data_IF_308829046916
#
_entry.id   IF_308829046916
#
_cell.length_a   1.000
_cell.length_b   1.000
_cell.length_c   1.000
_cell.angle_alpha   90.00
_cell.angle_beta   90.00
_cell.angle_gamma   90.00
#
_symmetry.space_group_name_H-M   'P 1'
#
loop_
_entity.id
_entity.type
_entity.pdbx_description
1 polymer ?
#
# COMPACT_ATOMS: atom_id res chain seq x y z
N UNK A 1 -14.87 -5.82 0.62
CA UNK A 1 -14.00 -5.78 0.13
C UNK A 1 -12.15 -5.33 0.94
N UNK A 2 -11.85 -6.46 1.66
CA UNK A 2 -10.50 -6.77 2.31
C UNK A 2 -9.20 -5.65 1.69
N UNK A 3 -8.41 -5.20 2.61
CA UNK A 3 -7.38 -4.63 2.34
C UNK A 3 -6.40 -5.98 1.12
N UNK A 4 -6.61 -6.86 1.65
CA UNK A 4 -5.62 -8.24 0.79
C UNK A 4 -6.57 -8.22 -0.37
N UNK A 5 -7.40 -8.27 -0.57
CA UNK A 5 -8.53 -8.14 -1.20
C UNK A 5 -8.34 -7.38 -3.12
N UNK A 6 -8.27 -6.06 -2.60
CA UNK A 6 -7.97 -4.95 -3.00
C UNK A 6 -6.69 -4.80 -3.69
N UNK A 7 -5.63 -4.98 -2.67
CA UNK A 7 -3.92 -4.76 -3.33
C UNK A 7 -3.86 -5.96 -4.38
N UNK A 8 -4.64 -7.35 -4.08
CA UNK A 8 -4.70 -8.32 -5.24
C UNK A 8 -5.39 -7.76 -6.86
N UNK A 9 -6.19 -6.79 -6.33
CA UNK A 9 -7.03 -6.66 -7.56
C UNK A 9 -6.50 -4.97 -8.34
N UNK A 10 -5.62 -4.57 -7.73
CA UNK A 10 -4.80 -3.10 -7.97
C UNK A 10 -3.43 -3.31 -8.55
N UNK A 11 -2.79 -4.17 -7.80
CA UNK A 11 -1.05 -4.61 -8.16
C UNK A 11 -0.68 -5.56 -8.47
N UNK A 12 0.42 -5.87 -9.50
CA UNK A 12 0.93 -7.11 -9.66
C UNK A 12 1.27 -7.78 -8.05
N UNK A 13 0.86 -9.12 -8.30
CA UNK A 13 1.39 -10.00 -6.80
C UNK A 13 2.19 -10.90 -7.27
N UNK A 14 3.19 -11.51 -6.63
CA UNK A 14 4.07 -12.52 -7.10
C UNK A 14 4.63 -13.03 -5.98
N UNK A 15 5.22 -14.50 -6.46
CA UNK A 15 5.67 -15.25 -4.90
C UNK A 15 7.46 -14.99 -5.25
N UNK A 16 7.88 -14.58 -3.94
CA UNK A 16 9.52 -14.09 -4.00
C UNK A 16 9.84 -14.89 -2.91
N UNK A 17 10.71 -16.14 -3.17
CA UNK A 17 11.23 -17.09 -2.25
C UNK A 17 10.14 -17.30 -1.42
N UNK A 18 8.64 -17.60 -1.67
CA UNK A 18 7.60 -18.08 -0.33
C UNK A 18 7.27 -16.84 -0.01
N UNK A 19 7.49 -15.82 0.04
CA UNK A 19 7.18 -14.90 0.32
C UNK A 19 5.80 -13.89 -0.54
N UNK A 20 4.69 -13.41 -0.37
CA UNK A 20 3.78 -13.01 -0.90
C UNK A 20 4.21 -11.14 -1.53
N UNK A 21 4.65 -10.73 -2.38
CA UNK A 21 4.91 -9.37 -2.57
C UNK A 21 4.52 -8.64 -3.66
N UNK A 22 4.09 -7.62 -3.31
CA UNK A 22 2.95 -6.71 -4.24
C UNK A 22 4.17 -5.64 -4.51
N UNK A 23 3.79 -5.13 -6.08
CA UNK A 23 4.79 -4.33 -6.71
C UNK A 23 4.26 -3.21 -7.27
N UNK A 24 5.04 -1.90 -7.33
CA UNK A 24 4.41 -0.69 -7.73
C UNK A 24 5.18 0.73 -8.06
N UNK A 25 4.43 1.80 -8.40
CA UNK A 25 5.72 2.88 -9.35
C UNK A 25 5.44 3.68 -8.15
N UNK A 26 6.00 4.70 -7.37
CA UNK A 26 6.15 5.17 -6.76
C UNK A 26 7.19 6.62 -6.55
N UNK A 27 7.03 7.73 -7.19
CA UNK A 27 8.02 8.84 -8.39
C UNK A 27 9.23 8.24 -8.78
N UNK A 28 8.32 7.55 -9.93
CA UNK A 28 9.59 6.74 -10.56
C UNK A 28 10.12 5.69 -10.27
N UNK A 29 10.28 5.48 -8.85
CA UNK A 29 11.09 3.91 -7.99
C UNK A 29 10.12 2.91 -8.32
N UNK A 30 10.49 1.71 -8.49
CA UNK A 30 9.81 0.38 -8.29
C UNK A 30 10.10 0.10 -6.96
N UNK A 31 8.76 -0.10 -6.22
CA UNK A 31 8.58 -0.54 -5.04
C UNK A 31 7.76 -1.71 -4.74
N UNK A 32 8.54 -2.67 -3.77
CA UNK A 32 8.37 -3.99 -3.84
C UNK A 32 8.02 -3.96 -2.10
N UNK A 33 7.03 -4.97 -2.16
CA UNK A 33 6.22 -4.49 -0.48
C UNK A 33 5.57 -6.17 -0.04
N UNK A 34 6.49 -6.55 0.92
CA UNK A 34 6.10 -7.54 1.62
C UNK A 34 4.03 -7.70 1.78
N UNK A 35 3.50 -8.82 1.28
CA UNK A 35 1.78 -8.44 1.59
C UNK A 35 1.43 -8.43 3.18
N UNK A 36 2.46 -9.77 3.68
CA UNK A 36 2.26 -9.66 4.92
C UNK A 36 2.46 -8.94 5.93
N UNK A 37 3.65 -8.09 6.05
CA UNK A 37 4.15 -6.91 6.38
C UNK A 37 2.68 -5.86 6.45
N UNK A 38 2.60 -5.79 4.92
CA UNK A 38 1.90 -4.46 4.90
C UNK A 38 0.33 -4.37 5.53
N UNK A 39 -0.04 -5.82 4.96
CA UNK A 39 -1.17 -5.75 5.99
C UNK A 39 -1.22 -6.25 7.61
N UNK A 40 -0.10 -6.28 7.89
CA UNK A 40 0.06 -6.53 9.45
C UNK A 40 0.03 -4.66 10.04
N UNK A 41 0.14 -4.09 9.44
CA UNK A 41 0.30 -2.77 9.64
C UNK A 41 -1.02 -1.60 9.15
N UNK A 42 -1.73 -2.17 8.06
CA UNK A 42 -2.38 -1.40 7.51
C UNK A 42 -3.98 -2.58 6.69
N UNK A 43 -4.21 -3.19 7.86
CA UNK A 43 -4.81 -4.66 7.38
C UNK A 43 -6.48 -4.04 7.60
N UNK A 44 -6.30 -3.47 8.65
CA UNK A 44 -7.49 -2.70 9.41
C UNK A 44 -8.00 -1.74 8.70
N UNK A 45 -7.35 -0.89 8.42
CA UNK A 45 -7.45 -0.30 6.71
C UNK A 45 -8.74 -0.02 6.10
N UNK A 46 -10.12 0.43 5.85
CA UNK A 46 -11.25 0.25 4.63
C UNK A 46 -10.13 0.30 3.74
N UNK A 47 -11.06 -0.82 2.83
CA UNK A 47 -11.06 -0.44 0.92
C UNK A 47 -11.59 -0.08 0.28
N UNK A 48 -11.75 0.25 -0.72
CA UNK A 48 -10.15 1.02 -1.13
C UNK A 48 -9.93 2.71 -0.16
N UNK A 49 -8.57 2.13 0.47
CA UNK A 49 -7.80 3.27 1.21
C UNK A 49 -8.16 4.70 0.54
N UNK A 50 -7.72 5.32 1.41
CA UNK A 50 -7.34 7.19 1.15
C UNK A 50 -6.04 6.87 1.47
N UNK A 51 -5.33 8.31 1.08
CA UNK A 51 -3.99 8.53 1.81
C UNK A 51 -4.18 8.94 2.70
N UNK A 52 -4.83 10.08 3.42
CA UNK A 52 -4.73 10.26 4.89
C UNK A 52 -5.33 9.08 5.29
N UNK A 53 -6.75 7.80 5.32
CA UNK A 53 -6.53 6.96 6.33
C UNK A 53 -5.52 6.07 6.32
N UNK A 54 -4.20 5.82 5.23
CA UNK A 54 -3.34 4.62 5.50
C UNK A 54 -1.93 5.50 6.61
N UNK A 55 -2.12 6.84 6.21
CA UNK A 55 -1.28 7.99 7.51
C UNK A 55 -1.93 7.96 8.57
N UNK A 56 -2.88 8.11 8.39
CA UNK A 56 -3.82 7.68 10.05
C UNK A 56 -3.48 6.31 10.99
N UNK A 57 -3.51 5.39 10.27
CA UNK A 57 -2.84 4.14 10.84
C UNK A 57 -1.30 3.94 10.96
N UNK A 58 -0.15 5.17 10.29
CA UNK A 58 0.94 5.18 10.79
C UNK A 58 1.59 6.61 10.74
N UNK A 59 0.81 7.75 12.34
CA UNK A 59 1.14 9.09 11.91
C UNK A 59 2.05 9.43 12.30
N UNK A 60 2.84 9.03 12.87
CA UNK A 60 4.43 9.60 13.14
C UNK A 60 5.65 8.35 11.62
N UNK A 61 5.16 8.57 10.26
CA UNK A 61 5.69 7.67 9.52
C UNK A 61 6.64 6.68 9.72
N UNK A 62 6.60 5.85 10.92
CA UNK A 62 7.44 5.13 11.42
C UNK A 62 7.70 3.93 10.60
N UNK A 63 7.43 3.97 9.63
CA UNK A 63 7.55 3.05 8.34
C UNK A 63 8.15 3.18 7.14
N UNK A 64 7.56 4.75 7.02
CA UNK A 64 8.89 5.61 6.29
C UNK A 64 7.19 5.15 4.72
N UNK A 65 6.55 4.86 4.66
CA UNK A 65 5.91 5.00 3.52
C UNK A 65 4.91 6.27 2.94
N UNK A 66 4.60 6.91 3.64
CA UNK A 66 3.95 8.43 3.74
C UNK A 66 3.67 8.77 2.14
N UNK A 67 5.42 8.67 1.33
CA UNK A 67 5.90 9.18 0.20
C UNK A 67 4.60 8.28 -0.72
N UNK A 68 5.32 7.05 -0.71
CA UNK A 68 4.32 5.82 -1.17
C UNK A 68 2.37 6.19 -1.56
N UNK A 69 2.30 6.64 -0.36
CA UNK A 69 0.61 7.08 -0.35
C UNK A 69 0.15 8.04 -1.00
N UNK A 70 1.47 9.11 -0.95
CA UNK A 70 1.61 10.20 -1.61
C UNK A 70 1.29 10.47 -2.96
N UNK A 71 2.23 9.54 -3.57
CA UNK A 71 2.27 8.76 -5.20
C UNK A 71 1.90 8.41 -5.97
N UNK A 72 0.31 7.51 -5.00
CA UNK A 72 -0.57 6.81 -5.29
C UNK A 72 -1.65 7.67 -5.32
N UNK A 73 -1.89 8.64 -4.60
CA UNK A 73 -3.33 10.10 -4.48
C UNK A 73 -2.71 10.38 -5.78
N UNK A 74 -1.45 11.00 -5.81
CA UNK A 74 -1.05 11.63 -6.83
C UNK A 74 -1.34 11.01 -8.34
N UNK A 75 -1.11 9.85 -8.78
CA UNK A 75 -1.59 8.86 -9.72
C UNK A 75 -2.79 8.59 -9.83
N UNK A 76 -3.61 9.13 -8.78
CA UNK A 76 -5.12 8.72 -8.84
C UNK A 76 -5.76 7.29 -8.42
N UNK A 77 -4.48 6.04 -7.69
CA UNK A 77 -4.59 4.87 -7.43
C UNK A 77 -5.72 4.82 -6.04
N UNK A 78 -5.66 5.56 -5.28
CA UNK A 78 -6.30 5.73 -4.42
C UNK A 78 -6.67 7.39 -4.23
N UNK A 79 -7.78 7.82 -3.73
CA UNK A 79 -8.09 9.28 -3.39
C UNK A 79 -6.93 9.71 -2.45
N UNK A 80 -6.95 11.26 -1.97
CA UNK A 80 -5.96 11.92 -1.26
C UNK A 80 -6.16 12.00 0.26
N UNK A 81 -7.69 12.10 0.39
CA UNK A 81 -8.59 12.27 0.98
C UNK A 81 -8.32 11.57 2.97
#
# INVERSE_FOLDING_TARGET
MTMEEWIRATFPVYDDFGCEVFEFKANGLTVQADMAIFLSIFGNVPAPPTAASLKAADPENKTGWHWCFDAWAHQGIIAAG
#
